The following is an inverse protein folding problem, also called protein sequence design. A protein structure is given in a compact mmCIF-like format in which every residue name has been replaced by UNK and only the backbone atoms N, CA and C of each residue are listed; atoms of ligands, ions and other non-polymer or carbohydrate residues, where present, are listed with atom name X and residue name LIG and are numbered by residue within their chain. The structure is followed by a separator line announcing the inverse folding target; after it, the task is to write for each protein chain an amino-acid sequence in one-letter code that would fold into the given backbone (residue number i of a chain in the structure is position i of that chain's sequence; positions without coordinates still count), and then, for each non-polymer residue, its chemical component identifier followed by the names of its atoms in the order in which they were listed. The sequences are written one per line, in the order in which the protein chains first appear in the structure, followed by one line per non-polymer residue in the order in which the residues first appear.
data_IF_450697328683
#
_entry.id   IF_450697328683
#
_cell.length_a   1.000
_cell.length_b   1.000
_cell.length_c   1.000
_cell.angle_alpha   90.00
_cell.angle_beta   90.00
_cell.angle_gamma   90.00
#
_symmetry.space_group_name_H-M   'P 1'
#
loop_
_entity.id
_entity.type
_entity.pdbx_description
1 polymer ?
#
# COMPACT_ATOMS: atom_id res chain seq x y z
N UNK A 1 53.01 8.35 26.60
CA UNK A 1 51.87 9.10 24.92
C UNK A 1 50.52 8.69 24.89
N UNK A 2 49.73 10.19 25.02
CA UNK A 2 48.54 9.79 25.73
C UNK A 2 47.73 10.67 24.23
N UNK A 3 47.63 9.18 22.93
CA UNK A 3 47.14 9.70 21.72
C UNK A 3 45.34 9.81 22.09
N UNK A 4 45.44 11.69 21.52
CA UNK A 4 43.78 12.16 21.65
C UNK A 4 42.96 11.53 20.48
N UNK A 5 41.90 10.34 20.88
CA UNK A 5 40.86 10.29 20.64
C UNK A 5 40.04 10.75 19.57
N UNK A 6 40.33 12.09 19.69
CA UNK A 6 39.60 13.24 18.83
C UNK A 6 40.25 13.09 17.61
N UNK A 7 41.00 13.44 17.09
CA UNK A 7 42.23 13.23 16.03
C UNK A 7 41.65 12.02 14.82
N UNK A 8 40.91 10.95 15.40
CA UNK A 8 40.91 9.53 14.41
C UNK A 8 39.50 10.04 14.36
N UNK A 9 38.47 10.13 14.64
CA UNK A 9 37.49 10.62 14.61
C UNK A 9 36.96 11.78 13.01
N UNK A 10 37.62 12.74 13.51
CA UNK A 10 37.70 13.33 12.18
C UNK A 10 38.16 13.66 10.78
N UNK A 11 39.21 12.02 10.79
CA UNK A 11 39.47 11.54 9.59
C UNK A 11 38.81 10.84 8.92
N UNK A 12 37.51 9.79 9.33
CA UNK A 12 37.16 9.22 9.47
C UNK A 12 35.45 9.75 8.74
N UNK A 13 35.25 11.26 9.14
CA UNK A 13 34.27 12.12 8.52
C UNK A 13 34.81 12.68 7.44
N UNK A 14 36.09 13.00 7.35
CA UNK A 14 36.45 13.67 5.70
C UNK A 14 36.75 12.73 4.74
N UNK A 15 36.87 10.85 4.92
CA UNK A 15 37.15 10.42 4.04
C UNK A 15 35.30 9.73 3.38
N UNK A 16 34.39 9.93 4.06
CA UNK A 16 33.14 9.77 3.67
C UNK A 16 32.67 10.60 2.75
N UNK A 17 32.97 12.38 2.39
CA UNK A 17 32.61 13.21 1.90
C UNK A 17 32.97 13.27 0.18
N UNK A 18 34.48 12.72 0.58
CA UNK A 18 35.02 12.63 -1.17
C UNK A 18 34.94 11.36 -2.32
N UNK A 19 33.91 10.51 -1.72
CA UNK A 19 33.87 9.53 -2.89
C UNK A 19 32.82 9.63 -3.80
N UNK A 20 32.07 10.95 -4.10
CA UNK A 20 30.42 11.32 -4.26
C UNK A 20 30.88 12.31 -5.51
N UNK A 21 31.75 12.14 -5.99
CA UNK A 21 31.84 13.07 -7.52
C UNK A 21 33.03 12.38 -8.45
N UNK A 22 32.54 11.41 -9.45
CA UNK A 22 33.15 10.85 -10.91
C UNK A 22 32.00 10.14 -11.11
N UNK A 23 31.74 10.67 -12.26
CA UNK A 23 31.16 9.91 -13.02
C UNK A 23 30.24 8.66 -13.32
N UNK A 24 29.17 8.68 -13.75
CA UNK A 24 28.18 9.51 -14.79
C UNK A 24 27.12 8.84 -15.39
N UNK A 25 26.25 9.21 -15.69
CA UNK A 25 24.59 8.32 -16.23
C UNK A 25 23.79 7.55 -15.53
N UNK A 26 22.36 8.17 -15.20
CA UNK A 26 21.32 7.61 -15.57
C UNK A 26 20.62 6.46 -14.36
N UNK A 27 21.79 6.01 -13.32
CA UNK A 27 21.43 5.19 -12.45
C UNK A 27 20.61 5.34 -10.87
N UNK A 28 20.54 6.89 -10.62
CA UNK A 28 19.98 7.28 -9.49
C UNK A 28 18.24 7.17 -9.80
N UNK A 29 17.83 7.08 -11.00
CA UNK A 29 16.34 7.20 -10.96
C UNK A 29 15.89 5.75 -11.33
N UNK A 30 16.20 4.94 -11.74
CA UNK A 30 16.01 3.24 -11.28
C UNK A 30 16.24 2.62 -10.35
N UNK A 31 17.07 3.29 -9.39
CA UNK A 31 17.05 2.57 -8.02
C UNK A 31 16.14 3.13 -7.09
N UNK A 32 15.44 4.42 -7.31
CA UNK A 32 14.51 5.46 -6.47
C UNK A 32 13.04 4.82 -7.38
N UNK A 33 13.22 4.56 -8.56
CA UNK A 33 11.55 4.15 -8.94
C UNK A 33 11.76 2.80 -8.47
N UNK A 34 12.82 1.62 -8.26
CA UNK A 34 12.29 0.45 -7.88
C UNK A 34 12.09 0.47 -6.37
N UNK A 35 12.08 1.15 -5.65
CA UNK A 35 12.01 1.76 -4.20
C UNK A 35 10.81 1.96 -3.99
N UNK A 36 10.10 2.85 -5.05
CA UNK A 36 9.05 3.24 -5.00
C UNK A 36 7.64 2.68 -5.46
N UNK A 37 8.70 1.30 -6.44
CA UNK A 37 7.41 0.63 -6.90
C UNK A 37 6.99 -0.67 -5.66
N UNK A 38 8.22 -1.14 -5.36
CA UNK A 38 8.08 -1.72 -4.10
C UNK A 38 7.30 -1.30 -3.04
N UNK A 39 7.36 -0.47 -2.74
CA UNK A 39 6.16 -0.04 -1.74
C UNK A 39 5.26 0.26 -1.69
N UNK A 40 4.61 1.08 -3.20
CA UNK A 40 3.32 1.05 -3.53
C UNK A 40 2.73 -0.78 -3.59
N UNK A 41 3.78 -1.47 -4.13
CA UNK A 41 3.26 -3.24 -4.04
C UNK A 41 3.16 -3.83 -3.13
N UNK A 42 4.00 -3.02 -1.50
CA UNK A 42 3.82 -3.37 -0.21
C UNK A 42 2.54 -2.47 0.44
N UNK A 43 2.11 -1.60 -0.37
CA UNK A 43 0.72 -0.78 -0.06
C UNK A 43 -0.49 -1.72 0.10
N UNK A 44 -0.09 -2.30 -1.32
CA UNK A 44 -1.63 -2.95 -2.02
C UNK A 44 -1.64 -4.23 -1.68
N UNK A 45 -0.57 -4.82 -1.72
CA UNK A 45 -0.59 -6.49 -0.67
C UNK A 45 -1.18 -6.20 0.81
N UNK A 46 -0.72 -5.03 1.94
CA UNK A 46 -1.82 -4.60 2.83
C UNK A 46 -3.17 -4.47 2.64
N UNK A 47 -3.83 -3.98 2.05
CA UNK A 47 -4.80 -3.71 1.54
C UNK A 47 -5.76 -5.02 1.11
N UNK A 48 -4.97 -5.59 0.13
CA UNK A 48 -5.87 -6.78 0.23
C UNK A 48 -5.67 -7.48 0.95
N UNK A 49 -5.45 -7.83 2.21
CA UNK A 49 -5.46 -8.41 3.32
C UNK A 49 -6.31 -7.59 3.97
N UNK A 50 -6.22 -6.49 4.39
CA UNK A 50 -7.31 -5.70 5.32
C UNK A 50 -8.77 -5.92 4.26
N UNK A 51 -9.06 -6.29 3.02
CA UNK A 51 -9.84 -6.38 2.64
C UNK A 51 -10.36 -8.00 2.61
N UNK A 52 -9.85 -8.69 2.74
CA UNK A 52 -9.92 -9.93 3.07
C UNK A 52 -10.22 -10.51 4.41
N UNK A 53 -9.68 -9.25 5.30
CA UNK A 53 -10.37 -9.49 6.80
C UNK A 53 -11.55 -9.11 6.62
N UNK A 54 -11.91 -7.60 5.96
CA UNK A 54 -13.51 -7.79 6.37
C UNK A 54 -14.58 -8.42 5.60
N UNK A 55 -13.89 -9.07 4.14
CA UNK A 55 -14.94 -9.77 3.59
C UNK A 55 -14.87 -11.26 4.14
N UNK A 56 -14.07 -11.46 5.53
CA UNK A 56 -14.30 -12.76 6.23
C UNK A 56 -15.39 -12.66 7.35
N UNK A 57 -15.07 -11.15 8.34
CA UNK A 57 -16.13 -10.81 9.02
C UNK A 57 -17.59 -10.74 8.28
N UNK A 58 -17.59 -9.97 7.94
CA UNK A 58 -19.25 -9.85 6.69
C UNK A 58 -19.46 -11.40 6.74
N UNK A 59 -19.04 -12.31 6.14
CA UNK A 59 -19.19 -13.66 5.75
C UNK A 59 -19.77 -14.23 7.11
N UNK A 60 -19.15 -14.10 8.17
CA UNK A 60 -19.27 -14.61 9.72
C UNK A 60 -20.72 -13.91 10.04
N UNK A 61 -20.92 -12.29 9.72
CA UNK A 61 -22.08 -11.48 10.27
C UNK A 61 -23.08 -12.19 9.30
N UNK A 62 -22.94 -12.58 8.14
CA UNK A 62 -23.85 -13.01 6.81
C UNK A 62 -24.58 -14.51 7.45
N UNK A 63 -23.85 -15.56 8.15
CA UNK A 63 -24.45 -16.55 8.91
C UNK A 63 -25.03 -16.33 10.07
N UNK A 64 -24.84 -15.23 10.45
CA UNK A 64 -25.39 -15.02 11.84
C UNK A 64 -26.89 -14.19 11.51
N UNK A 65 -26.91 -13.46 10.25
CA UNK A 65 -28.01 -12.50 10.18
C UNK A 65 -29.05 -12.73 9.50
N UNK A 66 -30.56 -11.96 9.73
CA UNK A 66 -31.67 -12.28 9.58
C UNK A 66 -31.74 -12.68 7.95
N UNK A 67 -32.55 -13.07 7.41
CA UNK A 67 -32.77 -13.43 5.68
C UNK A 67 -32.96 -11.92 5.40
N UNK A 68 -33.48 -10.80 5.71
CA UNK A 68 -33.60 -9.29 5.28
C UNK A 68 -32.47 -8.09 5.50
N UNK A 69 -31.56 -9.33 6.38
CA UNK A 69 -29.84 -8.46 6.10
C UNK A 69 -28.72 -8.82 5.61
N UNK A 70 -29.27 -10.44 4.76
CA UNK A 70 -28.30 -11.25 3.82
C UNK A 70 -28.19 -10.47 2.56
N UNK A 71 -29.10 -10.16 2.05
CA UNK A 71 -29.03 -9.53 1.04
C UNK A 71 -27.75 -7.79 0.84
N UNK A 72 -28.34 -7.07 1.67
CA UNK A 72 -27.33 -6.23 2.12
C UNK A 72 -25.68 -6.89 2.67
N UNK A 73 -25.66 -7.23 2.86
CA UNK A 73 -24.23 -7.85 3.62
C UNK A 73 -23.86 -8.56 2.60
N UNK A 74 -24.62 -9.41 1.47
CA UNK A 74 -23.97 -10.30 0.32
C UNK A 74 -23.87 -8.74 -0.69
N UNK A 75 -24.40 -7.87 -0.86
CA UNK A 75 -24.06 -7.13 -1.74
C UNK A 75 -22.01 -5.93 -1.34
N UNK A 76 -22.64 -5.73 -0.18
CA UNK A 76 -21.40 -5.44 0.54
C UNK A 76 -19.97 -6.39 0.21
N UNK A 77 -20.68 -8.18 0.46
CA UNK A 77 -19.18 -8.55 0.19
C UNK A 77 -19.06 -8.85 -1.07
N UNK A 78 -20.02 -8.80 -1.84
CA UNK A 78 -19.47 -8.55 -4.23
C UNK A 78 -18.90 -6.73 -3.72
N UNK A 79 -19.16 -6.07 -3.54
CA UNK A 79 -18.20 -4.80 -3.54
C UNK A 79 -17.40 -4.59 -3.31
N UNK A 80 -16.54 -5.22 -2.09
CA UNK A 80 -15.58 -5.72 -1.46
C UNK A 80 -14.71 -6.53 -2.43
N UNK A 81 -15.10 -7.27 -2.54
CA UNK A 81 -14.65 -8.82 -3.86
C UNK A 81 -13.97 -7.64 -5.47
N UNK A 82 -14.79 -7.16 -5.77
CA UNK A 82 -14.47 -6.11 -6.67
C UNK A 82 -13.59 -5.07 -7.29
N UNK A 83 -13.48 -4.52 -5.36
CA UNK A 83 -12.35 -3.65 -4.90
C UNK A 83 -11.12 -4.51 -4.56
N UNK A 84 -10.99 -5.74 -4.02
CA UNK A 84 -10.40 -6.55 -4.14
C UNK A 84 -9.47 -6.92 -5.41
N UNK A 85 -10.46 -7.52 -6.30
CA UNK A 85 -10.02 -7.70 -7.56
C UNK A 85 -9.26 -6.80 -8.69
N UNK A 86 -9.34 -5.52 -8.32
CA UNK A 86 -9.12 -4.40 -8.65
C UNK A 86 -7.54 -3.80 -8.17
N UNK A 87 -8.01 -4.22 -6.95
CA UNK A 87 -6.14 -3.68 -6.13
C UNK A 87 -5.39 -4.82 -6.42
N UNK A 88 -5.59 -6.48 -6.62
CA UNK A 88 -4.71 -7.40 -7.26
C UNK A 88 -4.30 -7.14 -9.01
N UNK A 89 -5.17 -6.75 -9.68
CA UNK A 89 -4.98 -6.19 -11.10
C UNK A 89 -3.93 -5.07 -11.04
N UNK A 90 -4.13 -4.08 -10.36
CA UNK A 90 -2.96 -3.31 -10.07
C UNK A 90 -1.97 -3.78 -9.89
N UNK A 91 -1.82 -4.39 -8.82
CA UNK A 91 -0.54 -4.95 -8.39
C UNK A 91 0.15 -6.07 -9.34
N UNK A 92 -0.56 -6.52 -9.75
CA UNK A 92 0.08 -7.36 -11.06
C UNK A 92 0.86 -6.31 -12.23
N UNK A 93 -0.23 -5.50 -12.49
CA UNK A 93 0.52 -4.41 -13.80
C UNK A 93 1.53 -3.47 -12.64
N UNK A 94 1.97 -3.35 -12.08
CA UNK A 94 3.20 -2.44 -11.27
C UNK A 94 4.51 -3.58 -11.59
N UNK A 95 4.47 -4.51 -11.72
CA UNK A 95 5.46 -5.08 -12.11
C UNK A 95 5.75 -5.06 -13.52
N UNK A 96 5.56 -4.45 -14.33
CA UNK A 96 5.61 -4.33 -15.73
C UNK A 96 5.45 -2.68 -16.12
N UNK A 97 5.03 -1.94 -14.86
CA UNK A 97 4.82 -0.71 -15.48
C UNK A 97 6.01 0.46 -15.31
N UNK A 98 5.49 1.67 -16.34
CA UNK A 98 6.79 2.56 -16.14
C UNK A 98 6.62 3.64 -15.15
N UNK A 99 7.21 4.65 -14.65
CA UNK A 99 6.87 5.86 -13.89
C UNK A 99 5.40 6.74 -14.33
N UNK A 100 5.01 6.84 -15.61
CA UNK A 100 3.67 7.35 -15.15
C UNK A 100 2.51 6.74 -15.73
N UNK A 101 2.39 5.47 -15.30
CA UNK A 101 1.47 4.14 -15.12
C UNK A 101 1.65 4.08 -13.46
N UNK A 102 2.70 3.70 -12.83
CA UNK A 102 2.66 3.58 -11.20
C UNK A 102 2.32 5.46 -10.47
N UNK A 103 2.27 6.10 -11.12
CA UNK A 103 1.82 7.59 -10.73
C UNK A 103 -0.19 7.12 -11.04
N UNK A 104 -0.05 6.97 -12.22
CA UNK A 104 -1.90 6.09 -12.50
C UNK A 104 -2.25 5.19 -11.35
N UNK A 105 -1.52 4.53 -11.65
CA UNK A 105 -1.82 2.99 -10.46
C UNK A 105 -1.98 3.27 -8.72
N UNK A 106 -1.15 4.75 -8.90
CA UNK A 106 -1.76 4.97 -6.78
C UNK A 106 -2.32 6.02 -6.97
N UNK A 107 -2.82 6.73 -7.79
CA UNK A 107 -4.10 7.42 -7.87
C UNK A 107 -5.58 7.10 -7.96
N UNK A 108 -5.23 5.77 -9.26
CA UNK A 108 -6.50 4.92 -9.40
C UNK A 108 -6.63 4.25 -7.49
N UNK A 109 -5.56 3.55 -6.69
CA UNK A 109 -5.77 3.16 -5.67
C UNK A 109 -6.17 4.40 -4.51
N UNK A 110 -5.58 5.13 -4.41
CA UNK A 110 -5.96 6.42 -3.77
C UNK A 110 -7.68 6.32 -3.60
N UNK A 111 -7.93 6.60 -4.59
CA UNK A 111 -9.58 6.70 -5.18
C UNK A 111 -10.62 5.53 -4.24
N UNK A 112 -10.00 4.37 -4.66
CA UNK A 112 -10.40 3.17 -4.63
C UNK A 112 -10.08 3.15 -2.70
N UNK A 113 -9.50 3.53 -2.09
CA UNK A 113 -8.93 3.47 -0.48
C UNK A 113 -10.30 4.33 -0.31
N UNK A 114 -10.59 5.31 -0.54
CA UNK A 114 -11.72 6.49 0.05
C UNK A 114 -12.88 5.58 -0.61
N UNK A 115 -13.43 5.09 -0.85
CA UNK A 115 -14.73 4.08 -1.56
C UNK A 115 -14.79 2.96 -1.12
N UNK A 116 -13.26 2.04 -0.65
CA UNK A 116 -13.53 1.08 0.92
C UNK A 116 -13.61 1.61 2.37
N UNK A 117 -12.90 2.87 2.35
CA UNK A 117 -13.37 3.21 3.65
C UNK A 117 -14.16 3.90 4.10
N UNK A 118 -15.19 4.58 2.80
CA UNK A 118 -16.44 4.60 2.93
C UNK A 118 -17.49 3.56 3.04
N UNK A 119 -17.28 2.59 2.68
CA UNK A 119 -17.76 1.03 2.45
C UNK A 119 -17.89 0.76 3.58
N UNK A 120 -16.72 0.74 4.36
CA UNK A 120 -16.95 0.28 5.51
C UNK A 120 -17.36 0.98 6.58
N UNK A 121 -17.35 2.32 6.32
CA UNK A 121 -18.02 3.22 7.19
C UNK A 121 -19.54 2.67 7.27
N UNK A 122 -20.27 3.16 6.17
CA UNK A 122 -21.44 2.96 5.58
C UNK A 122 -22.18 1.42 6.70
N UNK A 123 -21.16 0.27 6.26
CA UNK A 123 -21.70 -0.62 7.29
C UNK A 123 -21.58 -0.93 8.56
N UNK A 124 -20.98 0.21 9.53
CA UNK A 124 -21.32 0.34 10.66
C UNK A 124 -22.37 1.27 11.12
N UNK A 125 -23.00 2.29 10.75
CA UNK A 125 -24.03 3.18 11.08
C UNK A 125 -25.18 2.50 10.44
N UNK A 126 -25.33 1.07 9.80
CA UNK A 126 -26.81 0.68 9.90
C UNK A 126 -27.20 -0.15 10.65
N UNK A 127 -26.51 -0.46 11.86
CA UNK A 127 -26.41 -1.40 13.28
C UNK A 127 -26.95 -0.31 14.00
N UNK A 128 -26.43 1.43 14.15
CA UNK A 128 -27.57 2.00 14.88
C UNK A 128 -29.05 2.33 15.43
N UNK A 129 -29.70 1.64 13.90
CA UNK A 129 -30.77 1.72 14.28
C UNK A 129 -31.75 0.99 13.79
N UNK A 130 -31.74 -0.43 14.33
CA UNK A 130 -32.84 -1.65 13.84
C UNK A 130 -33.05 -1.61 15.71
#
# INVERSE_FOLDING_TARGET
MKLNKSLFLTLIVATLATLFVACGGDDTSEIQLKVDTQAIKEKMDEQVNRLDAKINELQGELEEASEDSKDAINEQIEHLKGLKETVVRNSESLGEATADKLQQIQSDFDGMMEEINQAISESFENEGKA
#
